data_IF_726525672926
#
_entry.id   IF_726525672926
#
_cell.length_a   1.000
_cell.length_b   1.000
_cell.length_c   1.000
_cell.angle_alpha   90.00
_cell.angle_beta   90.00
_cell.angle_gamma   90.00
#
_symmetry.space_group_name_H-M   'P 1'
#
loop_
_entity.id
_entity.type
_entity.pdbx_description
1 polymer ?
#
# COMPACT_ATOMS: atom_id res chain seq x y z
N UNK A 1 11.12 -12.07 -18.86
CA UNK A 1 11.75 -12.17 -17.03
C UNK A 1 10.92 -13.57 -16.43
N UNK A 2 11.70 -14.05 -15.33
CA UNK A 2 11.14 -15.25 -14.70
C UNK A 2 10.11 -14.83 -13.04
N UNK A 3 8.93 -14.66 -13.48
CA UNK A 3 8.01 -14.32 -12.75
C UNK A 3 7.86 -15.70 -11.27
N UNK A 4 7.96 -16.17 -11.79
CA UNK A 4 7.39 -17.77 -11.03
C UNK A 4 8.09 -17.95 -9.53
N UNK A 5 9.13 -17.08 -9.80
CA UNK A 5 9.34 -17.10 -7.96
C UNK A 5 8.53 -15.81 -7.27
N UNK A 6 7.83 -15.04 -7.59
CA UNK A 6 6.83 -14.04 -7.30
C UNK A 6 5.37 -14.85 -7.49
N UNK A 7 5.12 -15.37 -8.45
CA UNK A 7 3.59 -15.75 -8.60
C UNK A 7 3.56 -17.48 -8.39
N UNK A 8 4.74 -18.17 -7.98
CA UNK A 8 4.42 -19.40 -8.13
C UNK A 8 4.38 -20.11 -9.52
N UNK A 9 4.59 -21.34 -9.44
CA UNK A 9 3.62 -21.99 -10.87
C UNK A 9 2.48 -21.42 -11.04
N UNK A 10 1.32 -21.20 -10.38
CA UNK A 10 -0.20 -20.93 -10.66
C UNK A 10 -0.26 -19.68 -11.51
N UNK A 11 0.94 -18.54 -10.88
CA UNK A 11 0.76 -16.91 -11.58
C UNK A 11 -0.35 -16.77 -10.66
N UNK A 12 -0.03 -17.01 -9.20
CA UNK A 12 -0.80 -16.57 -8.27
C UNK A 12 -0.24 -16.52 -6.90
N UNK A 13 -0.19 -15.71 -6.31
CA UNK A 13 0.41 -15.32 -5.05
C UNK A 13 -0.70 -14.64 -3.78
N UNK A 14 -0.40 -14.62 -2.71
CA UNK A 14 -0.69 -14.02 -1.53
C UNK A 14 0.86 -13.15 -0.95
N UNK A 15 1.11 -12.44 -1.02
CA UNK A 15 1.86 -11.35 -0.62
C UNK A 15 1.99 -10.90 0.41
N UNK A 16 2.85 -10.98 1.34
CA UNK A 16 2.67 -10.21 2.94
C UNK A 16 3.56 -8.59 2.82
N UNK A 17 2.88 -7.53 2.99
CA UNK A 17 3.32 -6.38 2.87
C UNK A 17 3.06 -5.94 3.80
N UNK A 18 4.89 -5.51 4.30
CA UNK A 18 5.42 -5.69 5.65
C UNK A 18 6.54 -4.48 5.30
N UNK A 19 6.30 -3.52 4.70
CA UNK A 19 7.38 -2.29 3.72
C UNK A 19 6.86 -1.07 4.25
N UNK A 20 6.12 -0.71 5.63
CA UNK A 20 5.37 0.10 5.68
C UNK A 20 6.17 1.55 6.73
N UNK A 21 7.02 0.55 7.26
CA UNK A 21 7.70 1.53 7.74
C UNK A 21 8.67 2.73 7.25
N UNK A 22 9.19 2.66 5.88
CA UNK A 22 9.16 3.72 5.11
C UNK A 22 8.62 5.27 5.18
N UNK A 23 7.20 5.23 6.09
CA UNK A 23 6.01 6.01 6.25
C UNK A 23 6.78 6.50 7.72
N UNK A 24 7.70 5.82 8.21
CA UNK A 24 7.93 5.79 9.68
C UNK A 24 7.50 4.78 11.13
N UNK A 25 6.93 5.11 12.07
CA UNK A 25 6.91 4.24 13.27
C UNK A 25 5.06 3.79 12.81
N UNK A 26 4.67 2.16 12.43
CA UNK A 26 3.54 1.63 12.30
C UNK A 26 2.92 1.19 12.86
N UNK A 27 1.72 1.85 13.89
CA UNK A 27 1.23 0.79 15.12
C UNK A 27 0.65 -0.30 13.82
N UNK A 28 1.36 -1.50 15.52
CA UNK A 28 1.11 -3.27 15.50
C UNK A 28 2.47 -3.92 14.03
N UNK A 29 3.33 -2.87 14.14
CA UNK A 29 4.91 -3.30 13.14
C UNK A 29 6.04 -2.22 13.96
N UNK A 30 5.68 -1.85 15.38
CA UNK A 30 6.97 -1.85 15.98
C UNK A 30 7.97 -2.69 16.35
N UNK A 31 7.78 -3.63 16.51
CA UNK A 31 8.07 -5.19 16.44
C UNK A 31 7.94 -5.64 15.46
N UNK A 32 8.87 -5.84 14.27
CA UNK A 32 8.20 -6.86 13.51
C UNK A 32 8.58 -8.36 13.27
N UNK A 33 9.48 -8.80 13.78
CA UNK A 33 9.94 -9.83 13.98
C UNK A 33 8.67 -10.96 14.56
N UNK A 34 8.79 -10.61 15.52
CA UNK A 34 7.11 -11.24 15.97
C UNK A 34 6.20 -11.40 15.36
N UNK A 35 5.93 -10.49 14.97
CA UNK A 35 4.34 -10.52 13.99
C UNK A 35 4.61 -10.74 12.25
N UNK A 36 6.19 -10.83 11.84
CA UNK A 36 6.02 -11.29 10.48
C UNK A 36 6.36 -12.79 10.65
N UNK A 37 6.62 -13.65 11.69
CA UNK A 37 7.76 -14.59 11.36
C UNK A 37 6.51 -15.68 11.82
N UNK A 38 5.50 -15.74 12.39
CA UNK A 38 4.32 -16.64 12.22
C UNK A 38 3.37 -16.73 11.28
N UNK A 39 3.51 -15.69 10.17
CA UNK A 39 3.08 -15.42 8.99
C UNK A 39 3.90 -16.30 7.81
N UNK A 40 5.02 -15.75 7.72
CA UNK A 40 5.43 -16.98 6.82
C UNK A 40 5.49 -17.89 5.99
N UNK A 41 5.14 -19.24 7.26
CA UNK A 41 4.31 -20.38 6.35
C UNK A 41 2.96 -20.24 5.51
N UNK A 42 2.00 -19.15 5.71
CA UNK A 42 1.09 -19.00 5.15
C UNK A 42 0.85 -17.57 3.90
N UNK A 43 2.11 -17.73 3.59
CA UNK A 43 1.86 -16.31 2.24
C UNK A 43 3.33 -16.50 1.08
N UNK A 44 3.38 -16.64 0.17
CA UNK A 44 3.77 -17.07 -0.48
C UNK A 44 5.19 -15.95 -1.08
N UNK A 45 5.26 -14.87 -0.72
CA UNK A 45 5.80 -13.68 -0.54
C UNK A 45 5.95 -13.04 0.34
N UNK A 46 6.96 -12.23 0.74
CA UNK A 46 7.42 -11.28 1.44
C UNK A 46 7.79 -9.98 0.96
N UNK A 47 7.05 -9.18 0.92
CA UNK A 47 7.46 -7.73 0.56
C UNK A 47 7.59 -6.91 1.81
N UNK A 48 8.99 -6.40 1.69
CA UNK A 48 9.65 -5.88 3.08
C UNK A 48 10.48 -5.01 2.64
N UNK A 49 11.53 -3.90 3.51
CA UNK A 49 12.47 -3.18 3.42
C UNK A 49 13.50 -3.55 3.69
N UNK A 50 15.07 -3.30 3.45
CA UNK A 50 16.03 -3.40 3.49
C UNK A 50 16.47 -3.69 5.32
N UNK A 51 16.04 -2.71 6.18
CA UNK A 51 16.00 -2.96 7.36
C UNK A 51 15.52 -3.97 7.83
N UNK A 52 14.56 -4.32 7.72
CA UNK A 52 13.48 -5.50 8.19
C UNK A 52 14.41 -6.91 7.82
N UNK A 53 14.54 -6.98 6.78
CA UNK A 53 15.82 -7.94 5.92
C UNK A 53 16.60 -8.39 6.92
N UNK A 54 17.40 -6.92 6.95
CA UNK A 54 18.56 -7.66 7.81
C UNK A 54 18.75 -7.43 8.70
N UNK A 55 18.37 -6.42 9.76
CA UNK A 55 18.12 -6.68 11.82
C UNK A 55 17.09 -7.40 12.17
N UNK A 56 16.15 -8.03 11.47
CA UNK A 56 15.11 -8.67 11.88
C UNK A 56 15.42 -9.95 11.33
N UNK A 57 15.86 -10.57 10.34
CA UNK A 57 16.29 -11.93 9.90
C UNK A 57 17.46 -12.16 9.03
N UNK A 58 18.54 -11.73 9.77
CA UNK A 58 19.98 -11.29 9.20
C UNK A 58 19.76 -11.82 7.54
N UNK A 59 19.37 -11.09 6.88
CA UNK A 59 19.74 -11.08 5.53
C UNK A 59 19.17 -12.26 5.11
N UNK A 60 18.39 -13.18 5.72
CA UNK A 60 17.60 -14.40 5.22
C UNK A 60 16.41 -14.50 5.58
N UNK A 61 15.38 -14.96 4.53
CA UNK A 61 14.30 -15.56 4.35
C UNK A 61 13.83 -16.45 3.60
N UNK A 62 13.32 -17.78 4.28
CA UNK A 62 12.65 -19.02 3.59
C UNK A 62 11.26 -18.12 2.52
N UNK A 63 11.56 -17.83 2.06
CA UNK A 63 10.21 -17.46 1.33
C UNK A 63 11.28 -15.95 0.01
N UNK A 64 10.76 -16.18 -1.03
CA UNK A 64 10.33 -15.14 -1.95
C UNK A 64 10.78 -13.85 -1.77
N UNK A 65 11.33 -12.55 -2.04
CA UNK A 65 11.40 -11.26 -0.90
C UNK A 65 10.99 -10.51 -2.45
N UNK A 66 10.42 -9.63 -2.21
CA UNK A 66 9.59 -8.17 -2.54
C UNK A 66 10.48 -6.94 -1.79
N UNK A 67 11.35 -6.64 -2.51
CA UNK A 67 11.84 -5.82 -1.77
C UNK A 67 11.35 -3.95 -2.27
N UNK A 68 11.38 -3.26 -1.11
CA UNK A 68 10.98 -1.97 -1.32
C UNK A 68 12.32 -1.11 -1.60
N UNK A 69 12.26 -0.89 -2.83
CA UNK A 69 13.81 -0.27 -3.31
C UNK A 69 13.31 1.32 -3.28
N UNK A 70 11.87 2.15 -3.48
CA UNK A 70 11.73 3.43 -3.30
C UNK A 70 11.30 3.68 -1.91
N UNK A 71 11.48 5.47 -1.49
CA UNK A 71 11.12 5.46 0.02
C UNK A 71 10.87 7.26 -0.58
N UNK A 72 10.29 7.75 0.69
CA UNK A 72 9.74 9.29 0.60
C UNK A 72 11.45 9.65 1.17
N UNK A 73 11.49 11.30 0.57
CA UNK A 73 12.77 11.88 0.79
C UNK A 73 12.45 12.63 1.76
N UNK A 74 11.07 12.48 2.76
CA UNK A 74 10.45 12.90 3.84
C UNK A 74 9.53 12.42 4.70
N UNK A 75 8.77 12.19 5.75
CA UNK A 75 8.09 11.68 5.74
C UNK A 75 7.40 12.82 7.21
N UNK A 76 8.15 13.68 7.49
CA UNK A 76 8.38 14.78 8.28
C UNK A 76 6.86 15.59 7.51
N UNK A 77 6.00 16.47 7.79
CA UNK A 77 5.00 17.64 6.92
C UNK A 77 6.28 18.91 6.66
N UNK A 78 6.33 19.25 5.67
CA UNK A 78 7.14 20.22 5.08
C UNK A 78 6.31 21.39 5.58
N UNK A 79 6.57 22.29 6.16
CA UNK A 79 5.61 23.97 6.23
C UNK A 79 5.56 24.46 4.55
N UNK A 80 4.23 24.99 4.70
CA UNK A 80 4.24 25.66 3.33
C UNK A 80 5.02 27.33 3.49
N UNK A 81 5.68 27.96 2.82
CA UNK A 81 6.47 28.85 2.58
C UNK A 81 5.57 29.60 2.65
N UNK A 82 5.63 30.83 3.95
CA UNK A 82 4.77 31.74 4.39
C UNK A 82 3.81 32.82 3.29
N UNK A 83 4.70 33.37 2.06
CA UNK A 83 4.30 33.71 1.35
C UNK A 83 3.57 33.26 0.11
N UNK A 84 3.28 31.77 0.49
CA UNK A 84 2.13 30.89 -0.33
C UNK A 84 0.88 31.01 0.90
N UNK A 85 1.47 30.54 2.56
CA UNK A 85 0.28 30.56 3.18
C UNK A 85 -0.44 31.65 3.62
N UNK A 86 0.29 32.92 3.46
CA UNK A 86 -0.85 33.84 4.12
C UNK A 86 -1.50 35.13 3.00
N UNK A 87 -1.59 34.61 1.76
CA UNK A 87 -2.74 34.90 1.03
C UNK A 87 -4.23 34.38 1.01
N UNK A 88 -3.56 32.68 1.08
CA UNK A 88 -4.56 31.61 1.59
C UNK A 88 -5.34 31.74 3.06
N UNK A 89 -4.51 32.17 3.91
CA UNK A 89 -5.27 32.90 5.54
C UNK A 89 -6.25 33.58 5.31
N UNK A 90 -5.46 34.79 4.33
CA UNK A 90 -6.57 36.00 4.22
C UNK A 90 -7.58 35.81 3.54
N UNK A 91 -7.59 34.62 2.47
CA UNK A 91 -8.58 34.74 1.43
C UNK A 91 -9.60 33.26 2.20
N UNK A 92 -9.29 32.27 3.52
CA UNK A 92 -9.85 31.92 4.43
C UNK A 92 -10.76 33.02 5.41
N UNK A 93 -10.01 33.87 5.53
CA UNK A 93 -11.24 34.56 6.78
C UNK A 93 -11.41 35.68 5.72
N UNK A 94 -11.60 36.08 5.01
CA UNK A 94 -12.37 37.07 4.23
C UNK A 94 -13.69 36.36 3.82
N UNK A 95 -13.81 34.72 3.22
CA UNK A 95 -15.02 33.66 3.12
C UNK A 95 -15.61 33.41 4.42
N UNK A 96 -14.90 32.90 5.48
CA UNK A 96 -15.21 32.34 6.76
C UNK A 96 -15.49 33.43 7.77
N UNK A 97 -15.36 34.21 7.34
CA UNK A 97 -15.51 35.85 8.78
C UNK A 97 -14.13 35.06 10.21
N UNK A 98 -14.22 34.40 10.25
CA UNK A 98 -13.01 33.58 11.06
C UNK A 98 -11.38 33.84 10.63
N UNK A 99 -10.62 34.21 11.49
CA UNK A 99 -9.48 34.19 10.72
C UNK A 99 -8.81 31.89 11.05
N UNK A 100 -7.91 31.74 9.72
CA UNK A 100 -7.50 30.68 9.63
C UNK A 100 -7.34 30.02 11.32
N UNK A 101 -6.21 30.46 11.75
CA UNK A 101 -5.24 29.90 12.89
C UNK A 101 -6.42 29.66 14.00
N UNK A 102 -7.54 30.82 14.30
CA UNK A 102 -8.45 30.75 15.10
C UNK A 102 -9.57 29.25 14.66
N UNK A 103 -9.64 28.98 13.42
CA UNK A 103 -10.55 28.17 13.39
C UNK A 103 -10.08 26.59 13.55
N UNK A 104 -8.43 26.36 12.93
CA UNK A 104 -7.92 25.49 13.47
C UNK A 104 -7.55 24.88 15.10
N UNK A 105 -7.40 26.20 16.02
CA UNK A 105 -7.38 26.09 17.58
C UNK A 105 -8.51 25.34 17.89
N UNK A 106 -9.80 25.84 17.64
CA UNK A 106 -11.10 25.73 17.80
C UNK A 106 -11.46 23.68 17.53
N UNK A 107 -11.05 23.94 16.22
CA UNK A 107 -11.33 22.38 15.73
C UNK A 107 -10.24 21.51 16.51
N UNK A 108 -9.24 21.97 16.58
CA UNK A 108 -7.85 20.84 17.56
C UNK A 108 -8.57 20.72 19.03
N UNK A 109 -8.83 21.33 19.54
CA UNK A 109 -9.05 21.43 21.37
C UNK A 109 -10.49 20.71 21.13
N UNK A 110 -11.37 20.35 20.04
CA UNK A 110 -12.83 19.78 19.95
C UNK A 110 -12.43 18.32 19.88
N UNK A 111 -11.52 18.15 18.98
CA UNK A 111 -10.52 17.06 18.33
C UNK A 111 -10.19 16.26 20.10
N UNK A 112 -9.25 17.14 20.68
CA UNK A 112 -8.49 16.78 21.87
C UNK A 112 -9.51 15.95 22.85
N UNK A 113 -10.72 17.19 23.35
CA UNK A 113 -11.63 16.81 24.31
C UNK A 113 -12.45 15.47 23.63
N UNK A 114 -12.36 15.02 22.85
CA UNK A 114 -13.36 13.68 22.15
C UNK A 114 -14.85 14.09 21.78
N UNK A 115 -14.63 15.66 21.60
CA UNK A 115 -16.12 16.17 21.71
C UNK A 115 -16.31 16.66 19.57
N UNK A 116 -14.93 16.54 19.17
CA UNK A 116 -15.17 17.16 17.75
C UNK A 116 -16.42 15.66 16.69
N UNK A 117 -17.55 16.07 16.15
CA UNK A 117 -18.00 15.54 15.32
C UNK A 117 -17.22 14.91 14.05
N UNK A 118 -17.46 14.11 13.32
CA UNK A 118 -16.83 13.45 11.95
C UNK A 118 -16.59 14.39 11.21
N UNK A 119 -17.69 15.15 10.87
CA UNK A 119 -17.21 16.56 9.21
C UNK A 119 -16.40 17.55 10.19
N UNK A 120 -16.38 17.82 11.67
CA UNK A 120 -15.22 18.35 12.23
C UNK A 120 -13.40 17.97 12.04
N UNK A 121 -13.61 16.96 12.26
CA UNK A 121 -12.11 16.30 12.03
C UNK A 121 -12.27 15.87 10.97
N UNK A 122 -12.69 15.97 9.87
CA UNK A 122 -12.86 16.07 8.40
C UNK A 122 -12.15 17.42 8.01
N UNK A 123 -12.41 18.78 8.53
CA UNK A 123 -12.65 19.97 7.82
C UNK A 123 -11.21 20.34 9.04
N UNK A 124 -10.93 19.84 9.85
CA UNK A 124 -9.42 19.88 10.45
C UNK A 124 -8.24 19.61 9.81
N UNK A 125 -8.70 18.55 9.52
CA UNK A 125 -7.67 17.48 8.60
C UNK A 125 -7.65 18.55 6.89
N UNK A 126 -8.44 18.85 6.52
CA UNK A 126 -8.66 19.65 5.48
C UNK A 126 -7.99 20.78 5.79
N UNK A 127 -8.18 21.86 6.69
CA UNK A 127 -7.40 22.49 7.40
C UNK A 127 -5.97 22.89 7.32
N UNK A 128 -5.81 21.58 7.97
CA UNK A 128 -4.35 21.27 8.20
C UNK A 128 -3.30 20.52 6.96
N UNK A 129 -4.26 20.31 6.37
CA UNK A 129 -3.22 20.29 4.82
C UNK A 129 -2.94 21.79 4.11
N UNK A 130 -3.72 22.79 4.44
CA UNK A 130 -2.86 23.82 3.80
C UNK A 130 -1.53 24.52 4.46
N UNK A 131 -1.24 23.76 5.60
CA UNK A 131 -0.36 24.14 6.68
C UNK A 131 1.02 23.34 5.72
N UNK A 132 0.93 22.70 5.54
CA UNK A 132 2.08 21.76 5.08
C UNK A 132 2.21 21.69 3.51
N UNK A 133 3.42 21.05 2.91
CA UNK A 133 3.54 21.25 1.34
C UNK A 133 2.66 19.78 0.96
N UNK A 134 1.58 19.96 0.03
CA UNK A 134 0.48 18.87 0.05
C UNK A 134 1.50 17.45 -0.89
N UNK A 135 1.56 16.08 -0.82
CA UNK A 135 2.21 15.06 -1.25
C UNK A 135 3.34 14.28 -0.64
N UNK A 136 3.76 15.17 0.69
CA UNK A 136 5.41 15.24 0.31
C UNK A 136 6.18 13.73 0.78
N UNK A 137 4.69 12.70 1.25
CA UNK A 137 5.00 11.03 1.13
C UNK A 137 5.45 10.82 0.27
N UNK A 138 4.98 11.72 -1.34
CA UNK A 138 4.47 10.98 -2.48
C UNK A 138 6.37 11.81 -3.53
N UNK A 139 7.34 12.30 -2.75
CA UNK A 139 8.55 12.63 -2.85
C UNK A 139 10.10 11.12 -2.79
N UNK A 140 9.50 10.41 -3.48
CA UNK A 140 9.93 9.18 -3.37
C UNK A 140 10.96 9.04 -4.23
N UNK A 141 11.94 8.62 -3.84
CA UNK A 141 13.29 8.31 -4.52
C UNK A 141 13.72 6.79 -4.29
N UNK A 142 14.38 6.45 -5.44
CA UNK A 142 14.99 5.02 -5.18
C UNK A 142 16.32 5.07 -4.05
N UNK A 143 15.97 4.19 -2.98
CA UNK A 143 16.89 3.61 -1.90
C UNK A 143 17.57 2.65 -2.37
N UNK A 144 17.83 1.72 -3.34
CA UNK A 144 18.91 0.88 -3.93
C UNK A 144 18.76 0.99 -5.58
N UNK A 145 19.81 0.85 -5.74
CA UNK A 145 19.76 0.14 -7.45
C UNK A 145 19.33 -1.51 -7.51
N UNK A 146 19.36 -1.58 -8.79
CA UNK A 146 18.89 -2.75 -9.18
C UNK A 146 20.07 -3.95 -8.38
N UNK A 147 21.06 -3.87 -8.56
CA UNK A 147 21.84 -4.38 -8.18
C UNK A 147 21.94 -4.57 -6.12
N UNK A 148 21.66 -3.14 -5.67
CA UNK A 148 21.86 -3.58 -4.39
C UNK A 148 20.56 -4.17 -4.22
N UNK A 149 19.29 -4.39 -4.74
CA UNK A 149 18.34 -5.56 -4.63
C UNK A 149 18.73 -6.65 -4.31
N UNK A 150 19.60 -7.04 -5.53
CA UNK A 150 20.15 -8.26 -5.82
C UNK A 150 21.56 -8.71 -4.50
N UNK A 151 22.07 -7.85 -4.13
CA UNK A 151 22.90 -7.90 -3.37
C UNK A 151 22.01 -8.54 -1.73
N UNK A 152 20.91 -7.88 -1.77
CA UNK A 152 20.36 -8.26 -0.50
C UNK A 152 19.33 -9.65 -0.24
N UNK A 153 19.47 -10.48 -1.68
CA UNK A 153 18.77 -11.31 -1.88
C UNK A 153 17.14 -11.14 -2.12
N UNK A 154 16.89 -10.22 -2.59
CA UNK A 154 15.22 -9.65 -3.58
C UNK A 154 15.51 -11.16 -4.43
N UNK A 155 13.93 -10.99 -4.54
CA UNK A 155 13.53 -11.86 -5.76
C UNK A 155 12.83 -11.10 -7.04
N UNK A 156 12.32 -9.92 -6.23
CA UNK A 156 12.06 -8.92 -6.92
C UNK A 156 12.44 -7.56 -6.13
N UNK A 157 12.16 -5.68 -7.45
CA UNK A 157 12.09 -4.88 -6.74
C UNK A 157 10.70 -3.98 -6.67
N UNK A 158 10.51 -3.71 -5.13
CA UNK A 158 8.98 -2.67 -5.53
C UNK A 158 9.41 -1.07 -5.50
N UNK A 159 8.67 -0.63 -6.62
CA UNK A 159 8.59 0.72 -6.39
C UNK A 159 7.24 1.67 -6.53
N UNK A 160 7.02 2.51 -6.03
CA UNK A 160 5.53 3.53 -5.97
C UNK A 160 6.05 4.70 -7.14
N UNK A 161 4.66 4.57 -7.55
CA UNK A 161 4.60 5.75 -8.41
C UNK A 161 3.70 6.29 -8.30
N UNK A 162 3.62 7.92 -7.53
CA UNK A 162 2.13 8.85 -7.32
C UNK A 162 1.98 9.74 -8.61
N UNK A 163 0.86 8.89 -9.33
CA UNK A 163 0.19 10.02 -10.71
C UNK A 163 -0.72 11.08 -10.13
N UNK A 164 -0.69 12.24 -10.70
CA UNK A 164 -1.54 13.26 -10.43
C UNK A 164 -1.23 13.91 -9.45
N UNK A 165 0.10 14.02 -8.91
CA UNK A 165 1.03 14.77 -7.38
C UNK A 165 2.14 15.23 -8.17
N UNK A 166 2.66 16.27 -7.75
CA UNK A 166 3.87 17.05 -8.55
C UNK A 166 4.94 16.27 -8.14
N UNK A 167 4.74 15.03 -7.76
CA UNK A 167 6.23 14.24 -7.90
C UNK A 167 5.95 12.91 -9.08
N UNK A 168 4.98 13.01 -9.75
CA UNK A 168 4.93 12.05 -10.34
C UNK A 168 5.76 11.83 -11.67
N UNK A 169 6.41 12.91 -12.53
CA UNK A 169 7.38 12.43 -12.97
C UNK A 169 9.04 11.96 -12.47
N UNK A 170 9.05 12.25 -10.96
CA UNK A 170 9.89 11.98 -10.39
C UNK A 170 9.52 10.52 -9.98
N UNK A 171 8.63 9.74 -9.62
CA UNK A 171 8.59 8.94 -9.50
C UNK A 171 8.27 7.90 -10.45
N UNK A 172 7.86 7.56 -12.01
CA UNK A 172 7.68 7.35 -12.73
C UNK A 172 9.10 7.17 -13.61
N UNK A 173 10.26 8.16 -13.06
CA UNK A 173 11.88 8.09 -13.66
C UNK A 173 11.90 7.31 -12.34
N UNK A 174 11.96 7.04 -10.80
CA UNK A 174 12.47 5.76 -10.49
C UNK A 174 12.03 4.52 -11.18
N UNK A 175 11.09 4.33 -11.24
CA UNK A 175 10.37 3.08 -11.63
C UNK A 175 11.24 2.65 -13.22
N UNK A 176 11.09 3.80 -14.12
CA UNK A 176 11.80 3.37 -15.72
C UNK A 176 13.39 3.23 -14.84
N UNK A 177 14.28 4.11 -14.40
CA UNK A 177 15.78 3.82 -13.85
C UNK A 177 15.89 2.45 -13.19
N UNK A 178 15.00 1.71 -12.18
CA UNK A 178 14.86 0.53 -11.72
C UNK A 178 14.84 -0.14 -12.91
N UNK A 179 13.50 -0.44 -13.18
CA UNK A 179 13.29 -1.25 -14.70
C UNK A 179 14.85 -1.72 -15.64
N UNK A 180 15.13 -0.47 -16.09
CA UNK A 180 16.56 -0.58 -16.53
C UNK A 180 17.81 -1.36 -15.80
N UNK A 181 17.83 -1.16 -14.55
CA UNK A 181 18.62 -1.51 -14.20
C UNK A 181 18.59 -2.90 -13.39
N UNK A 182 17.11 -3.36 -13.68
CA UNK A 182 16.42 -4.75 -12.56
C UNK A 182 16.89 -5.66 -14.15
N UNK A 183 16.62 -5.23 -15.24
CA UNK A 183 16.18 -6.19 -16.28
C UNK A 183 17.51 -6.78 -16.78
N UNK A 184 18.52 -6.32 -17.05
CA UNK A 184 19.91 -7.17 -17.14
C UNK A 184 20.22 -8.54 -15.88
N UNK A 185 19.67 -8.24 -14.50
CA UNK A 185 20.11 -8.92 -13.84
C UNK A 185 18.80 -9.81 -13.74
N UNK A 186 18.15 -10.28 -14.48
CA UNK A 186 16.41 -11.24 -14.44
C UNK A 186 15.45 -10.94 -12.99
N UNK A 187 15.64 -9.54 -12.62
CA UNK A 187 15.53 -8.88 -11.35
C UNK A 187 13.91 -8.41 -11.47
N UNK A 188 12.55 -9.19 -11.57
CA UNK A 188 11.04 -8.44 -11.62
C UNK A 188 10.99 -7.18 -10.93
N UNK A 189 10.15 -5.96 -11.47
CA UNK A 189 10.00 -5.18 -10.97
C UNK A 189 8.74 -4.85 -10.76
N UNK A 190 8.07 -4.73 -9.82
CA UNK A 190 6.72 -4.52 -8.95
C UNK A 190 6.36 -2.74 -9.01
N UNK A 191 5.86 -2.51 -10.33
CA UNK A 191 5.06 -1.23 -10.13
C UNK A 191 3.77 -0.88 -9.29
N UNK A 192 4.24 0.46 -7.79
CA UNK A 192 2.77 0.13 -6.93
C UNK A 192 1.97 1.70 -7.75
N UNK A 193 1.09 1.39 -7.71
CA UNK A 193 0.06 2.58 -7.89
C UNK A 193 -0.47 3.18 -7.04
N UNK A 194 0.50 4.48 -6.19
CA UNK A 194 0.17 5.13 -4.82
C UNK A 194 -0.81 6.37 -5.55
N UNK A 195 -1.70 6.81 -4.33
CA UNK A 195 -2.18 7.92 -4.63
C UNK A 195 -1.70 8.94 -3.03
N UNK A 196 -1.66 10.31 -3.53
CA UNK A 196 -1.64 10.96 -2.61
C UNK A 196 -2.51 10.83 -1.66
N UNK A 197 -2.52 12.21 0.00
CA UNK A 197 -3.35 11.05 1.02
C UNK A 197 -4.56 12.55 0.63
N UNK A 198 -4.61 13.43 -0.38
CA UNK A 198 -5.64 14.39 -1.16
C UNK A 198 -6.44 13.76 -2.14
N UNK A 199 -5.80 13.21 -2.07
CA UNK A 199 -6.45 11.76 -4.15
C UNK A 199 -6.80 10.60 -3.63
N UNK A 200 -7.59 10.17 -2.28
CA UNK A 200 -7.30 9.16 -1.98
C UNK A 200 -8.46 8.32 -2.47
N UNK A 201 -9.67 9.50 -2.90
CA UNK A 201 -10.89 9.41 -4.06
C UNK A 201 -10.28 8.05 -5.64
N UNK A 202 -9.21 8.57 -5.60
CA UNK A 202 -9.00 7.78 -7.07
C UNK A 202 -8.75 6.31 -6.97
N UNK A 203 -8.48 5.63 -5.83
CA UNK A 203 -7.95 4.16 -5.27
C UNK A 203 -9.85 3.56 -5.84
N UNK A 204 -10.41 4.39 -5.71
CA UNK A 204 -12.00 3.86 -6.68
C UNK A 204 -12.20 4.18 -8.37
N UNK A 205 -11.36 5.10 -8.61
CA UNK A 205 -11.54 5.78 -10.05
C UNK A 205 -10.75 4.45 -11.14
N UNK A 206 -11.66 4.16 -11.67
CA UNK A 206 -11.51 2.84 -13.33
C UNK A 206 -10.48 3.72 -13.70
N UNK A 207 -11.10 4.91 -14.37
CA UNK A 207 -10.10 5.65 -15.49
C UNK A 207 -8.67 5.82 -15.14
N UNK A 208 -8.38 6.43 -14.05
CA UNK A 208 -6.96 6.40 -13.15
C UNK A 208 -6.70 5.34 -13.15
N UNK A 209 -7.05 4.23 -12.87
CA UNK A 209 -6.08 2.88 -12.49
C UNK A 209 -6.05 2.28 -13.54
N UNK A 210 -6.57 2.76 -14.46
CA UNK A 210 -6.34 1.82 -16.10
C UNK A 210 -5.27 2.83 -16.46
N UNK A 211 -5.27 3.96 -16.58
CA UNK A 211 -4.15 4.70 -17.19
C UNK A 211 -3.01 4.52 -16.06
N UNK A 212 -3.21 5.14 -14.86
CA UNK A 212 -2.14 5.10 -14.11
C UNK A 212 -1.52 3.45 -14.04
N UNK A 213 -2.08 1.86 -14.33
CA UNK A 213 -1.62 0.79 -14.33
C UNK A 213 -0.84 0.96 -16.00
N UNK A 214 -1.54 1.42 -16.94
CA UNK A 214 -0.77 0.93 -18.40
C UNK A 214 0.49 2.17 -18.56
N UNK A 215 0.29 3.33 -18.23
CA UNK A 215 1.69 4.01 -17.94
C UNK A 215 3.06 3.52 -17.31
N UNK A 216 2.83 2.79 -16.22
CA UNK A 216 3.30 2.28 -15.40
C UNK A 216 4.31 1.37 -16.33
N UNK A 217 3.34 0.31 -16.64
CA UNK A 217 4.07 -0.91 -17.97
C UNK A 217 4.74 -0.23 -18.96
N UNK A 218 4.39 0.77 -19.29
CA UNK A 218 5.22 1.78 -20.37
C UNK A 218 6.62 1.94 -19.66
N UNK A 219 6.12 2.30 -18.51
CA UNK A 219 8.04 2.58 -18.00
C UNK A 219 8.59 1.61 -17.32
N UNK A 220 8.27 0.39 -17.79
CA UNK A 220 9.17 -0.89 -17.27
C UNK A 220 8.61 -1.88 -15.80
N UNK A 221 6.98 -1.48 -15.43
CA UNK A 221 6.84 -2.77 -14.54
C UNK A 221 6.41 -3.84 -15.24
N UNK A 222 6.91 -4.76 -14.54
CA UNK A 222 6.41 -6.41 -14.75
C UNK A 222 5.63 -6.57 -14.17
N UNK A 223 5.22 -6.09 -13.27
CA UNK A 223 4.22 -6.51 -12.37
C UNK A 223 3.15 -4.84 -11.74
N UNK A 224 2.04 -4.79 -11.59
CA UNK A 224 1.45 -4.00 -11.32
C UNK A 224 0.57 -4.58 -9.81
N UNK A 225 0.77 -3.55 -8.84
CA UNK A 225 -0.34 -3.48 -7.62
C UNK A 225 -1.03 -1.89 -7.86
N UNK A 226 -2.00 -2.63 -7.62
CA UNK A 226 -3.34 -0.98 -7.47
C UNK A 226 -4.21 -1.55 -6.65
N UNK A 227 -5.59 -0.92 -6.68
CA UNK A 227 -6.61 -0.98 -5.42
C UNK A 227 -7.68 -1.83 -6.60
N UNK A 228 -8.82 -2.40 -5.84
CA UNK A 228 -9.97 -2.86 -6.45
C UNK A 228 -10.65 -2.06 -5.95
N UNK A 229 -11.58 -1.73 -7.97
CA UNK A 229 -12.32 -0.02 -7.75
C UNK A 229 -14.04 -0.67 -7.94
N UNK A 230 -13.94 -1.91 -7.22
CA UNK A 230 -15.16 -2.48 -7.71
C UNK A 230 -15.38 -2.96 -9.03
N UNK A 231 -16.95 -2.77 -9.26
CA UNK A 231 -17.38 -3.46 -10.84
C UNK A 231 -16.35 -2.34 -11.85
N UNK A 232 -15.98 -2.76 -12.57
CA UNK A 232 -14.79 -3.08 -13.89
C UNK A 232 -13.66 -2.59 -13.58
N UNK A 233 -13.34 -3.65 -12.47
CA UNK A 233 -11.84 -3.91 -12.28
C UNK A 233 -10.99 -4.98 -13.08
N UNK A 234 -11.85 -5.93 -13.75
CA UNK A 234 -11.47 -6.97 -14.45
C UNK A 234 -11.12 -5.61 -15.71
N UNK A 235 -11.54 -5.24 -16.45
CA UNK A 235 -11.34 -3.56 -17.28
C UNK A 235 -9.49 -3.44 -17.15
N UNK A 236 -9.55 -3.30 -15.87
CA UNK A 236 -8.33 -2.28 -15.23
C UNK A 236 -7.16 -3.42 -15.56
N UNK A 237 -7.21 -4.60 -14.89
CA UNK A 237 -6.93 -5.98 -15.16
C UNK A 237 -6.00 -6.17 -16.45
N UNK A 238 -7.25 -6.22 -17.56
CA UNK A 238 -7.11 -6.66 -19.19
C UNK A 238 -6.16 -5.51 -19.70
N UNK A 239 -6.46 -4.25 -19.63
CA UNK A 239 -5.70 -2.90 -20.03
C UNK A 239 -4.30 -2.73 -19.93
N UNK A 240 -4.16 -3.70 -18.37
CA UNK A 240 -2.34 -3.57 -17.82
C UNK A 240 -1.47 -4.44 -18.55
N UNK A 241 -2.35 -5.65 -18.97
CA UNK A 241 -1.38 -6.17 -19.74
C UNK A 241 -0.19 -7.26 -19.09
N UNK A 242 0.23 -7.08 -18.18
CA UNK A 242 0.76 -7.93 -16.99
C UNK A 242 -0.03 -8.12 -15.62
N UNK A 243 0.25 -9.02 -15.04
CA UNK A 243 0.10 -9.65 -13.70
C UNK A 243 -0.19 -8.38 -12.68
N UNK A 244 -1.48 -8.41 -12.44
CA UNK A 244 -1.58 -7.39 -11.11
C UNK A 244 -2.05 -8.15 -10.08
N UNK A 245 -1.21 -7.45 -8.83
CA UNK A 245 -1.93 -7.89 -7.34
C UNK A 245 -2.43 -6.57 -6.98
N UNK A 246 -3.68 -7.14 -5.97
CA UNK A 246 -3.94 -6.20 -5.23
C UNK A 246 -3.64 -5.55 -3.71
N UNK A 247 -3.53 -4.56 -3.48
CA UNK A 247 -3.82 -3.68 -2.40
C UNK A 247 -4.95 -3.64 -1.40
N UNK A 248 -4.72 -4.25 0.01
CA UNK A 248 -5.88 -4.25 0.66
C UNK A 248 -6.40 -3.31 0.99
N UNK A 249 -5.95 -2.01 0.84
CA UNK A 249 -6.65 -0.29 1.26
C UNK A 249 -7.06 -0.65 2.86
N UNK A 250 -7.54 0.20 3.32
CA UNK A 250 -8.66 0.29 4.78
C UNK A 250 -9.68 -0.89 4.67
N UNK A 251 -9.63 -1.16 5.88
CA UNK A 251 -11.28 -1.62 6.42
C UNK A 251 -12.41 -0.40 6.67
N UNK A 252 -13.53 -0.88 5.43
CA UNK A 252 -14.19 0.62 5.91
C UNK A 252 -15.04 0.32 7.35
N UNK A 253 -15.09 1.75 7.73
CA UNK A 253 -15.74 1.91 8.94
C UNK A 253 -17.23 1.10 9.32
N UNK A 254 -17.19 0.56 10.29
CA UNK A 254 -18.61 -0.41 10.52
C UNK A 254 -18.29 -1.64 10.08
N UNK A 255 -17.61 -2.26 9.09
CA UNK A 255 -17.92 -3.35 8.42
C UNK A 255 -16.53 -4.50 9.31
N UNK A 256 -17.33 -5.26 9.69
CA UNK A 256 -16.82 -6.88 10.02
C UNK A 256 -15.29 -7.04 9.00
N UNK A 257 -14.34 -6.70 10.13
CA UNK A 257 -12.80 -6.48 9.17
C UNK A 257 -12.54 -8.20 8.58
N UNK A 258 -12.61 -9.22 9.34
CA UNK A 258 -13.05 -10.74 8.65
C UNK A 258 -13.21 -10.89 7.46
N UNK A 259 -14.84 -10.53 7.37
CA UNK A 259 -15.76 -10.85 6.07
C UNK A 259 -15.42 -9.55 5.01
N UNK A 260 -14.83 -8.48 5.43
CA UNK A 260 -14.57 -7.61 4.45
C UNK A 260 -13.35 -7.92 3.65
N UNK A 261 -12.50 -8.50 4.62
CA UNK A 261 -11.10 -9.35 3.83
C UNK A 261 -11.33 -10.14 2.95
N UNK A 262 -11.95 -11.11 3.89
CA UNK A 262 -12.44 -12.26 3.08
C UNK A 262 -13.03 -11.67 1.32
N UNK A 263 -14.17 -11.13 1.57
CA UNK A 263 -15.25 -10.42 0.29
C UNK A 263 -14.05 -10.04 -0.90
N UNK A 264 -13.29 -9.11 -0.02
CA UNK A 264 -12.43 -8.20 -1.21
C UNK A 264 -11.68 -9.41 -1.86
N UNK A 265 -10.79 -10.14 -1.13
CA UNK A 265 -9.69 -10.92 -1.99
C UNK A 265 -10.55 -11.80 -2.79
N UNK A 266 -11.82 -12.47 -2.58
CA UNK A 266 -12.56 -13.03 -3.54
C UNK A 266 -12.92 -12.43 -4.39
N UNK A 267 -13.31 -11.27 -4.30
CA UNK A 267 -13.94 -10.12 -5.44
C UNK A 267 -12.45 -10.19 -7.08
N UNK A 268 -11.33 -9.64 -6.05
CA UNK A 268 -10.15 -9.43 -6.43
C UNK A 268 -9.93 -10.84 -7.80
N UNK A 269 -10.09 -11.60 -6.73
CA UNK A 269 -9.75 -13.01 -7.58
C UNK A 269 -10.30 -13.44 -9.32
N UNK A 270 -11.67 -13.04 -8.70
CA UNK A 270 -13.16 -13.64 -9.60
C UNK A 270 -12.63 -12.67 -10.46
N UNK A 271 -12.49 -11.52 -10.54
CA UNK A 271 -12.32 -10.76 -11.77
C UNK A 271 -10.48 -11.01 -12.52
N UNK A 272 -9.97 -11.84 -12.10
CA UNK A 272 -8.85 -11.98 -12.83
C UNK A 272 -7.33 -11.57 -12.20
N UNK A 273 -7.27 -10.92 -10.68
CA UNK A 273 -5.99 -10.53 -10.24
C UNK A 273 -5.22 -11.99 -10.05
N UNK A 274 -4.29 -11.67 -10.17
CA UNK A 274 -2.75 -12.78 -9.92
C UNK A 274 -2.34 -12.84 -8.65
N UNK A 275 -3.64 -12.20 -7.73
CA UNK A 275 -2.43 -12.43 -6.25
C UNK A 275 -2.99 -11.32 -4.92
N UNK A 276 -3.11 -11.37 -4.20
CA UNK A 276 -3.23 -10.66 -3.01
C UNK A 276 -1.76 -10.05 -2.48
N UNK A 277 -1.90 -8.49 -2.26
CA UNK A 277 -0.38 -7.79 -1.29
C UNK A 277 -1.40 -7.18 -0.15
N UNK A 278 -1.31 -8.03 0.50
CA UNK A 278 -2.16 -7.39 1.80
C UNK A 278 -1.25 -7.33 3.35
N UNK A 279 -1.06 -5.77 3.83
CA UNK A 279 -0.69 -5.86 5.06
C UNK A 279 -1.53 -6.07 6.16
N UNK A 280 -1.90 -4.58 6.36
CA UNK A 280 -2.47 -4.21 7.73
C UNK A 280 -3.91 -5.16 7.90
N UNK A 281 -4.50 -5.56 6.75
CA UNK A 281 -5.64 -7.03 6.59
C UNK A 281 -5.03 -8.00 7.35
N UNK A 282 -3.73 -8.26 7.29
CA UNK A 282 -3.10 -9.71 8.14
C UNK A 282 -2.81 -9.26 8.95
N UNK A 283 -1.69 -8.44 9.28
CA UNK A 283 -0.65 -8.20 10.65
C UNK A 283 -1.40 -7.37 11.59
N UNK A 284 -2.41 -6.53 11.01
CA UNK A 284 -3.41 -6.09 12.21
C UNK A 284 -4.80 -6.41 12.94
N UNK A 285 -4.83 -7.94 12.37
CA UNK A 285 -6.01 -8.58 12.59
C UNK A 285 -5.61 -9.41 13.49
N UNK A 286 -6.83 -9.80 14.86
CA UNK A 286 -6.79 -10.16 15.88
C UNK A 286 -6.19 -11.54 16.00
N UNK A 287 -6.45 -12.30 14.66
CA UNK A 287 -6.39 -14.00 14.28
C UNK A 287 -5.46 -13.73 13.19
N UNK A 288 -4.02 -13.09 13.12
CA UNK A 288 -3.74 -13.09 11.34
C UNK A 288 -3.34 -14.08 11.08
N UNK A 289 -2.81 -15.18 11.70
CA UNK A 289 -2.27 -16.49 11.09
C UNK A 289 -3.80 -17.10 10.33
N UNK A 290 -5.11 -17.02 11.06
CA UNK A 290 -6.20 -17.49 10.64
C UNK A 290 -6.67 -16.59 9.46
N UNK A 291 -6.58 -15.31 9.43
CA UNK A 291 -6.23 -14.45 7.92
C UNK A 291 -5.73 -15.24 6.74
N UNK A 292 -4.10 -15.42 7.05
CA UNK A 292 -3.26 -15.69 5.96
C UNK A 292 -3.94 -17.12 5.80
N UNK A 293 -4.38 -17.96 6.12
CA UNK A 293 -4.77 -19.20 6.05
C UNK A 293 -6.43 -19.33 4.72
N UNK A 294 -7.10 -18.37 5.29
CA UNK A 294 -8.26 -18.23 4.78
C UNK A 294 -7.73 -17.62 3.17
N UNK A 295 -6.87 -16.75 3.07
CA UNK A 295 -6.28 -15.78 2.17
C UNK A 295 -5.67 -16.98 0.72
N UNK A 296 -4.57 -17.63 1.59
CA UNK A 296 -4.19 -18.92 0.59
C UNK A 296 -5.31 -19.77 0.31
N UNK A 297 -6.17 -20.06 0.63
CA UNK A 297 -7.67 -20.87 0.84
C UNK A 297 -8.36 -20.45 -0.56
N UNK A 298 -8.51 -19.10 -0.57
CA UNK A 298 -9.07 -18.19 -1.77
C UNK A 298 -8.45 -17.73 -3.50
N UNK A 299 -6.72 -17.65 -2.99
CA UNK A 299 -5.92 -17.66 -4.28
C UNK A 299 -6.12 -18.59 -4.61
N UNK A 300 -5.07 -20.13 -4.38
CA UNK A 300 -4.94 -21.25 -4.58
C UNK A 300 -5.71 -22.48 -4.69
N UNK A 301 -6.83 -22.32 -3.62
CA UNK A 301 -8.10 -23.68 -4.03
C UNK A 301 -9.37 -22.88 -4.58
N UNK A 302 -9.72 -21.08 -5.17
CA UNK A 302 -10.71 -20.43 -5.57
C UNK A 302 -11.49 -21.04 -4.17
N UNK A 303 -11.59 -21.31 -3.42
CA UNK A 303 -12.68 -20.76 -2.29
C UNK A 303 -13.34 -19.95 -2.18
N UNK A 304 -14.76 -20.35 -1.84
CA UNK A 304 -15.32 -19.12 -1.43
C UNK A 304 -15.18 -19.11 -0.59
N UNK A 305 -16.52 -17.29 -0.46
CA UNK A 305 -16.23 -16.59 1.16
C UNK A 305 -16.55 -17.49 2.19
N UNK A 306 -17.51 -18.71 1.56
CA UNK A 306 -18.46 -19.31 2.86
C UNK A 306 -17.35 -19.83 3.25
N UNK A 307 -16.34 -20.62 2.62
CA UNK A 307 -15.71 -21.97 2.73
C UNK A 307 -14.36 -21.33 3.79
N UNK A 308 -13.78 -19.73 2.73
CA UNK A 308 -12.85 -19.07 3.41
C UNK A 308 -13.02 -18.79 4.75
N UNK A 309 -14.50 -18.38 5.42
CA UNK A 309 -15.16 -17.93 6.55
C UNK A 309 -15.27 -19.05 7.36
N UNK A 310 -14.80 -20.55 7.21
CA UNK A 310 -15.25 -21.32 8.00
C UNK A 310 -13.73 -21.99 8.34
N UNK A 311 -13.00 -21.81 7.08
CA UNK A 311 -11.22 -22.12 7.48
C UNK A 311 -11.03 -21.20 8.44
N UNK A 312 -11.11 -19.85 8.60
CA UNK A 312 -11.12 -19.01 9.28
C UNK A 312 -11.06 -19.16 10.75
N UNK A 313 -12.78 -19.32 10.75
CA UNK A 313 -12.85 -20.15 12.14
C UNK A 313 -12.26 -20.92 12.45
N UNK A 314 -11.91 -22.27 11.87
CA UNK A 314 -11.13 -23.07 12.70
C UNK A 314 -9.91 -23.16 13.11
N UNK A 315 -8.95 -22.35 12.57
CA UNK A 315 -7.41 -21.97 12.60
C UNK A 315 -8.09 -20.60 13.24
N UNK A 316 -8.86 -19.54 14.05
CA UNK A 316 -8.69 -18.95 15.38
C UNK A 316 -8.98 -19.74 16.24
N UNK A 317 -9.47 -20.37 16.03
CA UNK A 317 -10.01 -21.61 17.54
C UNK A 317 -8.48 -22.15 17.98
N UNK A 318 -7.93 -22.22 16.92
CA UNK A 318 -6.45 -23.51 17.40
C UNK A 318 -5.38 -22.15 17.95
N UNK A 319 -5.46 -21.19 18.13
CA UNK A 319 -4.28 -19.78 18.69
C UNK A 319 -5.29 -19.61 19.72
N UNK A 320 -4.49 -19.84 20.96
CA UNK A 320 -4.79 -18.89 21.73
C UNK A 320 -4.47 -17.25 21.65
N UNK A 321 -5.46 -16.34 22.33
CA UNK A 321 -4.92 -14.75 22.12
C UNK A 321 -3.67 -14.22 22.52
#
# INVERSE_FOLDING_TARGET
MNLSKLLGPTGKAVVLATDHRYFGVVNGLETPGPVIRPLLPYVDVLMTEPHILRNVFGGKVDKPILLRASGCSTVMNVPVPGYLLEPAKAAYQQRMGKTFDAAVAELSAKVKSGKASEAEQEELRYLESFLHEPDTIASERLMLTGQGCVDEGASGAAVSVYLKTRYQSQTLDNLATMSRQARPLGLPVLGVVAVGTALGYLENDIDFLTRASAVMVAHGADIIKTYNCGDGFDKVIEATGVPVIVAGGKVPKGKDPTVDTIDLAYDCMQKGASGLDFGRRIWRHDHPVAVARALGAIVHKNATPKEALQLFEEASRQQPA
#
